data_IF_772106490408
#
_entry.id   IF_772106490408
#
_cell.length_a   1.000
_cell.length_b   1.000
_cell.length_c   1.000
_cell.angle_alpha   90.00
_cell.angle_beta   90.00
_cell.angle_gamma   90.00
#
_symmetry.space_group_name_H-M   'P 1'
#
loop_
_entity.id
_entity.type
_entity.pdbx_description
1 polymer ?
#
# COMPACT_ATOMS: atom_id res chain seq x y z
N UNK A 1 -59.49 -7.60 -11.50
CA UNK A 1 -58.02 -6.77 -11.18
C UNK A 1 -57.38 -7.13 -10.44
N UNK A 2 -57.48 -8.34 -8.99
CA UNK A 2 -56.96 -8.48 -8.21
C UNK A 2 -55.80 -9.43 -8.24
N UNK A 3 -55.88 -10.98 -8.86
CA UNK A 3 -55.09 -11.71 -9.32
C UNK A 3 -53.94 -11.47 -10.10
N UNK A 4 -54.05 -10.70 -11.02
CA UNK A 4 -52.65 -10.27 -11.64
C UNK A 4 -51.70 -9.28 -10.78
N UNK A 5 -51.85 -8.50 -9.94
CA UNK A 5 -51.40 -7.50 -9.06
C UNK A 5 -50.75 -8.63 -8.20
N UNK A 6 -51.35 -9.37 -7.69
CA UNK A 6 -50.81 -10.87 -6.36
C UNK A 6 -49.63 -11.16 -7.43
N UNK A 7 -49.75 -11.91 -8.87
CA UNK A 7 -48.95 -12.58 -9.05
C UNK A 7 -47.63 -11.46 -9.55
N UNK A 8 -47.70 -10.56 -9.60
CA UNK A 8 -46.83 -9.52 -10.44
C UNK A 8 -45.75 -8.82 -9.41
N UNK A 9 -46.75 -9.00 -8.02
CA UNK A 9 -45.36 -8.52 -6.81
C UNK A 9 -44.90 -9.83 -6.19
N UNK A 10 -45.66 -11.06 -6.23
CA UNK A 10 -44.70 -12.27 -6.32
C UNK A 10 -43.60 -12.64 -6.69
N UNK A 11 -43.56 -12.26 -8.60
CA UNK A 11 -42.72 -12.27 -9.41
C UNK A 11 -41.50 -11.20 -9.21
N UNK A 12 -41.87 -10.39 -8.66
CA UNK A 12 -40.91 -9.09 -8.03
C UNK A 12 -40.16 -9.41 -6.73
N UNK A 13 -40.92 -9.70 -5.77
CA UNK A 13 -40.50 -10.39 -4.99
C UNK A 13 -39.57 -11.57 -5.00
N UNK A 14 -39.72 -12.52 -5.94
CA UNK A 14 -38.72 -13.53 -6.18
C UNK A 14 -38.23 -13.13 -6.95
N UNK A 15 -37.53 -12.39 -8.22
CA UNK A 15 -36.82 -11.56 -8.21
C UNK A 15 -35.82 -10.83 -7.72
N UNK A 16 -36.37 -10.13 -6.66
CA UNK A 16 -35.46 -9.43 -5.59
C UNK A 16 -34.57 -10.27 -4.85
N UNK A 17 -35.47 -11.17 -4.80
CA UNK A 17 -34.75 -12.42 -3.37
C UNK A 17 -34.07 -13.27 -4.41
N UNK A 18 -33.72 -13.51 -5.43
CA UNK A 18 -32.84 -14.32 -6.33
C UNK A 18 -31.81 -13.35 -6.86
N UNK A 19 -32.32 -11.78 -7.04
CA UNK A 19 -30.71 -10.85 -7.29
C UNK A 19 -30.35 -10.78 -5.79
N UNK A 20 -30.68 -10.77 -4.77
CA UNK A 20 -30.04 -10.42 -3.69
C UNK A 20 -29.26 -11.49 -3.34
N UNK A 21 -29.89 -12.84 -3.31
CA UNK A 21 -28.83 -14.11 -3.38
C UNK A 21 -27.51 -14.37 -4.11
N UNK A 22 -27.96 -13.80 -5.31
CA UNK A 22 -26.59 -13.63 -6.36
C UNK A 22 -25.24 -12.79 -5.67
N UNK A 23 -26.33 -11.45 -5.29
CA UNK A 23 -25.21 -10.40 -5.10
C UNK A 23 -24.73 -11.11 -3.52
N UNK A 24 -25.13 -11.50 -2.75
CA UNK A 24 -24.54 -12.08 -1.94
C UNK A 24 -23.57 -13.50 -2.18
N UNK A 25 -23.90 -14.27 -2.76
CA UNK A 25 -23.30 -14.93 -3.69
C UNK A 25 -21.86 -14.68 -3.99
N UNK A 26 -21.94 -13.40 -5.29
CA UNK A 26 -20.39 -13.12 -5.49
C UNK A 26 -19.61 -12.20 -4.27
N UNK A 27 -20.39 -11.77 -3.39
CA UNK A 27 -19.65 -10.81 -2.45
C UNK A 27 -18.98 -12.18 -1.29
N UNK A 28 -19.72 -13.33 -1.11
CA UNK A 28 -18.58 -13.99 -0.38
C UNK A 28 -17.79 -14.60 -0.86
N UNK A 29 -18.07 -15.24 -2.74
CA UNK A 29 -16.20 -15.40 -2.88
C UNK A 29 -15.82 -14.72 -2.94
N UNK A 30 -15.80 -13.22 -3.73
CA UNK A 30 -14.59 -12.01 -3.26
C UNK A 30 -13.91 -12.53 -1.97
N UNK A 31 -14.86 -12.04 -0.99
CA UNK A 31 -14.18 -12.26 0.33
C UNK A 31 -13.51 -13.45 0.87
N UNK A 32 -13.92 -14.81 0.28
CA UNK A 32 -13.35 -15.99 0.33
C UNK A 32 -12.03 -15.79 -0.25
N UNK A 33 -12.02 -15.57 -1.72
CA UNK A 33 -10.85 -15.35 -2.22
C UNK A 33 -9.73 -14.69 -1.57
N UNK A 34 -10.34 -13.39 -1.03
CA UNK A 34 -9.61 -12.30 -0.18
C UNK A 34 -8.65 -12.94 1.21
N UNK A 35 -9.53 -13.90 1.31
CA UNK A 35 -9.15 -14.26 2.86
C UNK A 35 -8.01 -15.57 2.40
N UNK A 36 -8.15 -16.41 1.03
CA UNK A 36 -7.36 -17.39 0.62
C UNK A 36 -5.69 -16.36 0.33
N UNK A 37 -5.79 -15.29 0.17
CA UNK A 37 -4.67 -14.37 -0.22
C UNK A 37 -3.60 -14.33 1.17
N UNK A 38 -4.47 -14.15 2.22
CA UNK A 38 -3.83 -13.97 3.62
C UNK A 38 -3.59 -14.85 4.48
N UNK A 39 -4.93 -15.97 4.90
CA UNK A 39 -4.71 -16.71 5.50
C UNK A 39 -3.94 -18.13 5.22
N UNK A 40 -3.21 -17.59 6.65
CA UNK A 40 -1.88 -18.87 6.64
C UNK A 40 -0.48 -19.16 5.78
N UNK A 41 -0.65 -17.19 4.73
CA UNK A 41 0.26 -17.20 3.97
C UNK A 41 1.71 -16.20 4.80
N UNK A 42 1.51 -16.08 6.04
CA UNK A 42 2.22 -15.49 6.82
C UNK A 42 2.73 -15.55 8.11
N UNK A 43 3.17 -15.10 8.60
CA UNK A 43 4.02 -15.68 9.97
C UNK A 43 4.65 -14.34 11.09
N UNK A 44 4.32 -14.97 12.21
CA UNK A 44 4.13 -13.59 13.38
C UNK A 44 5.81 -13.83 13.87
N UNK A 45 6.20 -13.05 14.03
CA UNK A 45 7.50 -12.32 15.20
C UNK A 45 7.25 -11.60 16.21
N UNK A 46 7.42 -11.69 17.69
CA UNK A 46 7.08 -10.50 18.70
C UNK A 46 8.78 -9.67 18.49
N UNK A 47 7.80 -8.19 18.81
CA UNK A 47 8.87 -7.12 18.81
C UNK A 47 8.28 -6.19 19.52
N UNK A 48 9.33 -5.58 19.93
CA UNK A 48 8.86 -4.62 21.32
C UNK A 48 7.23 -3.80 21.19
N UNK A 49 7.29 -3.64 20.05
CA UNK A 49 5.66 -2.93 20.27
C UNK A 49 4.72 -4.14 19.46
N UNK A 50 4.79 -5.62 20.41
CA UNK A 50 3.51 -6.06 19.77
C UNK A 50 4.04 -7.29 18.84
N UNK A 51 3.02 -8.29 18.20
CA UNK A 51 2.96 -8.65 17.41
C UNK A 51 3.50 -8.36 15.73
N UNK A 52 4.30 -8.05 15.14
CA UNK A 52 4.75 -8.08 13.97
C UNK A 52 4.46 -9.20 12.65
N UNK A 53 3.47 -9.45 11.89
CA UNK A 53 3.38 -10.02 10.64
C UNK A 53 4.00 -9.43 9.87
N UNK A 54 4.53 -10.96 8.45
CA UNK A 54 5.31 -10.85 7.91
C UNK A 54 5.14 -12.10 7.15
N UNK A 55 5.36 -11.71 5.86
CA UNK A 55 5.52 -12.88 4.75
C UNK A 55 6.68 -12.50 3.78
N UNK A 56 7.47 -13.37 3.50
CA UNK A 56 8.40 -13.85 2.56
C UNK A 56 8.73 -14.63 1.42
N UNK A 57 9.45 -14.45 0.53
CA UNK A 57 9.04 -15.11 -1.07
C UNK A 57 10.35 -14.47 -1.68
N UNK A 58 10.96 -15.26 -2.32
CA UNK A 58 12.31 -15.84 -3.09
C UNK A 58 13.52 -16.42 -1.76
N UNK A 59 14.90 -16.97 -2.20
CA UNK A 59 15.74 -16.78 -1.54
C UNK A 59 17.33 -16.56 -1.86
N UNK A 60 16.98 -14.95 -2.48
CA UNK A 60 18.34 -14.57 -2.54
C UNK A 60 18.70 -13.81 -1.65
N UNK A 61 19.23 -12.46 -1.60
CA UNK A 61 19.74 -11.45 -1.28
C UNK A 61 18.36 -10.64 -0.57
N UNK A 62 18.30 -10.54 0.86
CA UNK A 62 17.03 -9.52 1.37
C UNK A 62 16.61 -8.27 0.67
N UNK A 63 15.55 -7.88 0.87
CA UNK A 63 14.89 -6.71 0.81
C UNK A 63 13.67 -6.89 1.19
N UNK A 64 13.77 -5.59 2.07
CA UNK A 64 12.59 -5.00 3.17
C UNK A 64 11.09 -4.04 2.58
N UNK A 65 10.21 -4.56 1.53
CA UNK A 65 9.14 -3.90 1.03
C UNK A 65 8.06 -3.61 1.92
N UNK A 66 7.96 -2.55 2.52
CA UNK A 66 6.86 -1.44 2.90
C UNK A 66 6.09 -1.35 2.39
N UNK A 67 4.81 -1.70 2.57
CA UNK A 67 3.39 -1.32 1.71
C UNK A 67 2.99 0.17 2.28
N UNK A 68 2.23 0.02 1.22
CA UNK A 68 1.27 1.77 1.07
C UNK A 68 0.34 1.48 1.73
N UNK A 69 -0.72 2.36 2.08
CA UNK A 69 -2.00 2.82 2.49
C UNK A 69 -3.01 1.39 1.92
N UNK A 70 -3.95 0.73 2.85
CA UNK A 70 -4.49 -0.14 2.57
C UNK A 70 -3.76 -1.71 2.22
N UNK A 71 -2.31 -1.63 2.07
CA UNK A 71 -2.01 -2.89 1.96
C UNK A 71 -1.85 -3.69 3.48
N UNK A 72 -0.57 -4.93 3.34
CA UNK A 72 -0.04 -5.88 3.63
C UNK A 72 0.88 -6.26 3.77
N UNK A 73 1.50 -7.45 4.29
CA UNK A 73 2.18 -8.44 3.55
C UNK A 73 1.92 -8.93 1.95
N UNK A 74 0.57 -8.71 1.64
CA UNK A 74 0.14 -9.36 0.40
C UNK A 74 0.41 -8.87 -0.33
N UNK A 75 0.12 -7.36 -0.15
CA UNK A 75 0.86 -5.80 -1.10
C UNK A 75 1.87 -5.57 -1.55
N UNK A 76 2.32 -5.93 -0.20
CA UNK A 76 4.16 -5.77 -0.13
C UNK A 76 4.74 -6.78 -1.44
N UNK A 77 4.19 -8.15 -1.32
CA UNK A 77 4.98 -9.03 -2.22
C UNK A 77 4.39 -8.86 -3.66
N UNK A 78 3.26 -8.74 -3.67
CA UNK A 78 2.24 -8.45 -5.14
C UNK A 78 3.36 -6.89 -5.80
N UNK A 79 3.60 -5.66 -4.70
CA UNK A 79 4.55 -4.77 -6.14
C UNK A 79 6.10 -4.99 -5.89
N UNK A 80 6.44 -6.06 -4.79
CA UNK A 80 7.98 -6.75 -5.42
C UNK A 80 8.03 -8.31 -6.04
N UNK A 81 6.80 -8.69 -6.25
CA UNK A 81 7.13 -9.72 -7.16
C UNK A 81 8.25 -9.58 -8.45
N UNK A 82 8.39 -8.11 -9.23
CA UNK A 82 9.21 -8.51 -10.12
C UNK A 82 11.14 -8.83 -9.63
N UNK A 83 11.40 -8.19 -8.17
CA UNK A 83 12.38 -7.78 -7.49
C UNK A 83 12.26 -9.93 -6.82
N UNK A 84 11.80 -10.31 -6.62
CA UNK A 84 11.56 -11.53 -6.36
C UNK A 84 11.85 -12.71 -7.38
N UNK A 85 11.48 -12.35 -8.28
CA UNK A 85 11.45 -13.09 -10.43
C UNK A 85 13.18 -12.56 -10.55
N UNK A 86 13.80 -11.52 -9.59
CA UNK A 86 14.98 -11.05 -9.93
C UNK A 86 16.14 -11.73 -9.18
N UNK A 87 15.53 -12.75 -8.24
CA UNK A 87 16.24 -13.73 -7.34
C UNK A 87 16.34 -12.91 -5.85
N UNK A 88 15.41 -11.89 -5.43
CA UNK A 88 15.93 -11.20 -4.40
C UNK A 88 15.09 -12.33 -3.11
N UNK A 89 15.17 -12.19 -2.12
CA UNK A 89 14.35 -12.37 -0.96
C UNK A 89 13.64 -11.24 -0.70
N UNK A 90 12.51 -11.39 -1.34
CA UNK A 90 11.65 -9.91 -0.60
C UNK A 90 10.65 -10.62 0.81
N UNK A 91 10.77 -9.75 1.72
CA UNK A 91 10.73 -9.67 3.31
C UNK A 91 9.19 -8.48 3.30
N UNK A 92 8.17 -8.65 3.18
CA UNK A 92 6.94 -7.85 3.22
C UNK A 92 6.41 -8.03 4.55
N UNK A 93 6.48 -6.91 5.60
CA UNK A 93 5.67 -6.85 6.34
C UNK A 93 4.33 -6.49 6.80
N UNK A 94 3.49 -6.87 7.23
CA UNK A 94 2.06 -5.70 7.25
C UNK A 94 2.30 -4.58 8.73
N UNK A 95 2.35 -3.46 8.14
CA UNK A 95 2.29 -2.25 9.18
C UNK A 95 1.64 -2.88 10.25
N UNK A 96 1.91 -1.54 10.81
CA UNK A 96 1.14 -1.42 12.40
C UNK A 96 -0.35 -1.67 12.01
N UNK A 97 -1.45 -2.02 12.55
CA UNK A 97 -2.79 -1.91 12.53
C UNK A 97 -3.18 -2.80 11.50
N UNK A 98 -2.42 -3.13 10.35
CA UNK A 98 -2.69 -3.94 9.48
C UNK A 98 -2.75 -5.43 9.40
N UNK A 99 -4.10 -6.09 9.02
CA UNK A 99 -3.77 -7.64 9.02
C UNK A 99 -3.70 -7.77 10.89
N UNK A 100 -2.49 -9.13 11.01
CA UNK A 100 -2.84 -9.60 12.21
C UNK A 100 -1.75 -8.77 13.01
N UNK A 101 -0.68 -7.76 12.44
CA UNK A 101 0.29 -7.03 13.49
C UNK A 101 -0.31 -5.88 14.07
N UNK A 102 0.02 -6.29 15.59
CA UNK A 102 -0.10 -5.05 16.72
C UNK A 102 -0.49 -3.75 16.35
N UNK A 103 -1.36 -2.99 16.77
CA UNK A 103 -2.11 -1.53 17.05
C UNK A 103 -1.30 -1.25 18.22
N UNK A 104 -0.09 -0.62 17.94
CA UNK A 104 0.41 -0.29 19.89
C UNK A 104 -0.38 0.88 20.16
N UNK A 105 -0.53 1.46 21.12
CA UNK A 105 -1.59 3.00 21.71
C UNK A 105 -1.02 4.25 20.96
N UNK A 106 0.26 4.28 20.85
CA UNK A 106 1.07 5.18 19.62
C UNK A 106 2.36 4.79 19.04
N UNK A 107 1.04 4.74 17.54
CA UNK A 107 1.54 4.14 16.54
C UNK A 107 2.40 5.64 15.79
N UNK A 108 3.65 5.24 15.72
CA UNK A 108 4.59 6.31 15.12
C UNK A 108 5.35 5.56 13.69
N UNK A 109 5.78 6.29 12.74
CA UNK A 109 6.86 5.64 11.88
C UNK A 109 8.29 5.33 12.43
N UNK A 110 8.70 6.19 13.37
CA UNK A 110 9.97 5.73 14.17
C UNK A 110 9.53 4.42 15.22
N UNK A 111 8.73 4.50 15.33
CA UNK A 111 8.44 2.92 16.71
C UNK A 111 8.19 1.83 15.16
N UNK A 112 7.23 2.25 14.24
CA UNK A 112 7.55 1.14 13.24
C UNK A 112 8.54 0.45 12.09
N UNK A 113 10.00 1.92 12.37
CA UNK A 113 11.12 1.87 11.82
C UNK A 113 11.58 0.50 12.73
N UNK A 114 11.59 0.86 14.37
CA UNK A 114 12.26 0.18 15.20
C UNK A 114 12.10 -0.99 15.43
N UNK A 115 10.41 -1.84 15.09
CA UNK A 115 9.66 -2.88 14.63
C UNK A 115 10.36 -3.99 13.27
N UNK A 116 10.36 -3.08 12.36
CA UNK A 116 11.53 -3.46 11.40
C UNK A 116 12.86 -4.18 11.66
N UNK A 117 13.30 -3.02 12.64
CA UNK A 117 14.63 -3.82 13.59
C UNK A 117 14.43 -5.36 13.83
N UNK A 118 13.36 -5.14 14.87
CA UNK A 118 13.26 -6.22 15.62
C UNK A 118 13.04 -7.68 14.84
N UNK A 119 11.81 -7.12 13.05
CA UNK A 119 11.92 -8.29 12.25
C UNK A 119 13.43 -8.65 11.75
N UNK A 120 14.03 -7.67 11.46
CA UNK A 120 15.75 -8.12 10.72
C UNK A 120 16.16 -9.16 11.62
N UNK A 121 16.12 -8.78 12.96
CA UNK A 121 16.76 -9.68 13.98
C UNK A 121 16.66 -10.55 14.31
N UNK A 122 15.21 -10.63 14.63
CA UNK A 122 14.46 -12.66 14.66
C UNK A 122 14.67 -12.88 13.26
N UNK A 123 14.94 -12.81 12.12
CA UNK A 123 15.24 -13.36 10.95
C UNK A 123 16.77 -13.56 10.70
N UNK A 124 17.33 -12.98 11.99
CA UNK A 124 19.24 -12.84 11.73
C UNK A 124 19.73 -12.42 10.19
N UNK A 125 18.72 -11.11 9.95
CA UNK A 125 19.56 -10.30 9.00
C UNK A 125 19.99 -9.03 9.33
N UNK A 126 21.21 -8.96 8.98
CA UNK A 126 22.11 -7.87 9.82
C UNK A 126 21.92 -6.60 8.71
N UNK A 127 21.70 -6.43 7.49
CA UNK A 127 21.14 -5.24 7.21
C UNK A 127 20.42 -5.74 5.90
N UNK A 128 19.66 -5.00 5.22
CA UNK A 128 19.23 -4.80 3.93
C UNK A 128 18.54 -3.46 3.20
N UNK A 129 18.73 -3.64 2.18
CA UNK A 129 17.85 -2.38 1.30
C UNK A 129 16.78 -2.51 1.98
N UNK A 130 15.73 -1.24 2.23
CA UNK A 130 15.02 -1.08 2.65
C UNK A 130 13.70 -0.22 1.36
N UNK A 131 12.65 -0.31 1.03
CA UNK A 131 11.87 -0.18 0.60
C UNK A 131 10.37 0.50 0.81
N UNK A 132 10.29 1.40 0.54
CA UNK A 132 8.94 2.01 1.01
C UNK A 132 7.76 2.82 0.51
N UNK A 133 6.53 2.47 0.06
CA UNK A 133 6.13 2.88 -1.14
C UNK A 133 4.52 3.39 -0.42
N UNK A 134 4.31 4.83 -0.63
CA UNK A 134 3.12 5.81 -0.56
C UNK A 134 3.25 5.71 1.37
N UNK A 135 2.49 6.12 1.78
CA UNK A 135 2.45 5.53 3.36
C UNK A 135 3.51 5.07 4.08
N UNK A 136 4.29 4.19 3.56
CA UNK A 136 5.52 3.29 3.67
C UNK A 136 6.16 3.88 3.80
N UNK A 137 7.00 4.87 3.16
CA UNK A 137 8.25 5.68 2.80
C UNK A 137 8.13 6.07 4.23
N UNK A 138 7.88 7.23 5.05
CA UNK A 138 7.80 6.95 6.22
C UNK A 138 8.45 6.46 7.26
N UNK A 139 8.28 5.03 7.13
CA UNK A 139 8.42 4.76 8.13
C UNK A 139 9.98 4.08 7.53
N UNK A 140 10.28 3.65 5.80
CA UNK A 140 11.41 3.55 5.70
C UNK A 140 12.58 4.71 5.83
N UNK A 141 11.97 5.96 5.64
CA UNK A 141 13.06 6.89 6.13
C UNK A 141 13.51 7.07 7.31
N UNK A 142 12.33 6.84 8.47
CA UNK A 142 12.62 6.48 9.52
C UNK A 142 13.90 5.29 9.96
N UNK A 143 13.76 4.15 9.31
CA UNK A 143 14.70 3.49 9.19
C UNK A 143 16.00 3.38 9.09
N UNK A 144 15.64 4.34 7.63
CA UNK A 144 17.50 4.87 7.26
C UNK A 144 17.94 5.71 8.21
N UNK A 145 16.88 6.38 8.90
CA UNK A 145 17.92 7.25 9.97
C UNK A 145 18.29 7.00 11.37
N UNK A 146 17.35 5.83 11.66
CA UNK A 146 17.38 5.65 13.12
C UNK A 146 18.06 4.41 13.34
N UNK A 147 18.13 3.77 12.32
CA UNK A 147 19.03 1.89 11.81
C UNK A 147 20.14 2.12 11.01
N UNK A 148 21.21 2.96 10.79
CA UNK A 148 22.11 3.38 9.20
C UNK A 148 23.00 2.39 8.55
N UNK A 149 22.87 1.91 9.97
CA UNK A 149 23.67 0.39 9.79
C UNK A 149 23.32 -0.78 9.55
N UNK A 150 21.65 -0.69 9.39
CA UNK A 150 20.57 -1.49 9.39
C UNK A 150 20.65 -1.47 7.63
N UNK A 151 20.60 -0.51 6.92
CA UNK A 151 19.82 0.08 6.02
C UNK A 151 21.23 -0.20 4.88
N UNK A 152 21.20 -1.10 3.78
CA UNK A 152 21.98 -0.88 2.90
C UNK A 152 21.77 -0.47 1.90
N UNK A 153 20.18 0.43 1.45
CA UNK A 153 20.11 1.16 0.10
C UNK A 153 18.55 1.77 0.71
N UNK A 154 18.02 2.58 0.81
CA UNK A 154 16.78 3.16 0.61
C UNK A 154 16.21 3.17 -0.82
N UNK A 155 14.61 3.34 -0.75
CA UNK A 155 14.14 3.36 -2.22
C UNK A 155 12.65 3.82 -1.37
N UNK A 156 12.22 5.07 -1.75
CA UNK A 156 10.88 5.62 -1.73
C UNK A 156 10.27 6.01 -2.41
N UNK A 157 9.29 5.29 -2.93
CA UNK A 157 8.61 5.18 -3.80
C UNK A 157 7.05 5.91 -3.61
N UNK A 158 7.08 7.17 -4.88
CA UNK A 158 5.41 7.97 -4.58
C UNK A 158 5.54 8.09 -2.80
N UNK A 159 6.35 8.83 -2.72
CA UNK A 159 6.44 8.95 -1.09
C UNK A 159 5.47 9.67 -0.31
N UNK A 160 4.45 9.60 0.75
CA UNK A 160 3.93 10.23 1.51
C UNK A 160 4.56 10.92 2.47
N UNK A 161 5.10 11.64 1.98
CA UNK A 161 6.43 12.49 3.43
C UNK A 161 5.95 13.50 2.88
N UNK A 162 6.36 14.56 3.95
CA UNK A 162 6.92 15.72 4.40
C UNK A 162 7.32 16.37 3.42
N UNK A 163 7.12 17.38 2.69
CA UNK A 163 8.08 18.88 2.08
C UNK A 163 7.66 19.87 2.29
N UNK A 164 8.56 21.18 2.22
CA UNK A 164 8.11 22.40 2.71
C UNK A 164 7.29 23.22 1.85
N UNK A 165 6.86 22.75 0.32
CA UNK A 165 6.20 23.11 -1.13
C UNK A 165 5.22 22.92 -0.59
N UNK A 166 4.69 21.38 0.42
CA UNK A 166 3.70 20.74 0.02
C UNK A 166 2.51 21.59 0.44
N UNK A 167 1.36 21.90 -0.04
CA UNK A 167 0.24 22.06 0.44
C UNK A 167 -0.27 21.21 1.74
N UNK A 168 -0.75 21.13 2.81
CA UNK A 168 -1.49 20.44 3.91
C UNK A 168 -2.74 19.61 3.51
N UNK A 169 -2.58 18.52 3.53
CA UNK A 169 -3.85 17.82 2.85
C UNK A 169 -5.24 17.88 3.22
N UNK A 170 -5.81 18.90 2.37
CA UNK A 170 -7.22 19.09 2.97
C UNK A 170 -7.88 17.78 3.13
N UNK A 171 -8.78 17.92 4.58
CA UNK A 171 -9.50 16.67 5.45
C UNK A 171 -10.63 16.58 4.19
N UNK A 172 -11.78 15.78 4.26
CA UNK A 172 -12.97 15.55 3.70
C UNK A 172 -13.58 16.17 4.26
N UNK A 173 -14.65 16.62 3.45
CA UNK A 173 -15.66 17.47 4.85
C UNK A 173 -16.32 16.22 5.78
N UNK A 174 -16.94 16.67 6.75
CA UNK A 174 -17.30 15.63 7.84
C UNK A 174 -18.52 14.39 7.02
N UNK A 175 -19.76 14.89 6.24
CA UNK A 175 -20.29 13.97 5.79
C UNK A 175 -19.33 12.86 4.56
N UNK A 176 -18.04 13.18 3.34
CA UNK A 176 -17.55 12.73 3.05
C UNK A 176 -16.69 11.39 3.81
N UNK A 177 -16.22 11.92 4.77
CA UNK A 177 -15.98 11.53 5.61
C UNK A 177 -15.94 10.39 6.46
N UNK A 178 -17.21 10.46 6.89
CA UNK A 178 -18.27 9.50 7.78
C UNK A 178 -18.54 8.14 6.65
N UNK A 179 -18.80 8.24 5.23
CA UNK A 179 -19.19 7.39 4.04
C UNK A 179 -17.71 6.80 3.68
N UNK A 180 -16.22 7.46 4.39
CA UNK A 180 -14.90 6.87 3.63
C UNK A 180 -14.97 6.26 4.92
N UNK A 181 -15.40 6.32 6.09
CA UNK A 181 -15.28 5.82 7.37
C UNK A 181 -15.89 4.65 7.75
N UNK A 182 -17.15 4.32 7.02
CA UNK A 182 -18.15 3.30 7.03
C UNK A 182 -17.86 2.25 5.76
N UNK A 183 -17.36 2.90 4.57
CA UNK A 183 -16.97 1.84 3.51
C UNK A 183 -15.58 1.19 3.63
N UNK A 184 -14.58 2.14 4.52
CA UNK A 184 -13.22 1.48 4.87
C UNK A 184 -13.47 0.43 6.38
N UNK A 185 -14.36 -0.18 6.65
CA UNK A 185 -14.76 -0.51 7.83
C UNK A 185 -16.03 -2.07 7.59
N UNK A 186 -17.08 -2.08 6.28
CA UNK A 186 -17.35 -2.87 5.47
C UNK A 186 -16.68 -3.34 4.51
N UNK A 187 -16.80 -4.49 4.49
CA UNK A 187 -16.01 -5.68 3.47
C UNK A 187 -17.26 -5.63 2.28
N UNK A 188 -18.64 -5.55 2.53
CA UNK A 188 -19.01 -5.69 1.62
C UNK A 188 -19.80 -3.67 1.02
N UNK A 189 -19.45 -2.72 1.74
CA UNK A 189 -19.24 -1.78 0.55
C UNK A 189 -18.28 -1.38 0.17
N UNK A 190 -17.23 -1.85 0.39
CA UNK A 190 -15.81 -1.91 -0.36
C UNK A 190 -16.14 -2.76 -1.38
N UNK A 191 -16.37 -3.84 -1.46
CA UNK A 191 -16.90 -4.40 -2.55
C UNK A 191 -17.99 -4.24 -3.47
N UNK A 192 -18.45 -3.57 -3.13
CA UNK A 192 -19.99 -2.86 -3.36
C UNK A 192 -19.67 -1.84 -4.47
N UNK A 193 -18.60 -1.21 -3.99
CA UNK A 193 -17.37 -0.13 -4.78
C UNK A 193 -16.73 -0.47 -5.47
N UNK A 194 -16.35 -1.51 -5.40
CA UNK A 194 -15.21 -2.01 -6.62
C UNK A 194 -16.44 -2.76 -8.00
N UNK A 195 -17.28 -3.06 -7.60
CA UNK A 195 -18.54 -3.75 -8.54
C UNK A 195 -18.99 -2.60 -9.72
N UNK A 196 -19.36 -0.85 -9.07
CA UNK A 196 -20.36 0.20 -9.31
C UNK A 196 -19.53 1.10 -9.24
N UNK A 197 -18.47 1.59 -8.95
CA UNK A 197 -17.71 2.42 -9.02
C UNK A 197 -16.44 2.82 -8.89
N UNK A 198 -15.88 1.58 -9.45
CA UNK A 198 -14.07 1.12 -9.53
C UNK A 198 -13.35 2.68 -10.12
N UNK A 199 -14.08 3.19 -11.18
CA UNK A 199 -13.07 4.38 -11.33
C UNK A 199 -13.34 5.82 -10.27
N UNK A 200 -13.98 5.49 -9.60
CA UNK A 200 -14.04 6.11 -8.04
C UNK A 200 -13.11 6.29 -7.72
N UNK A 201 -12.91 4.52 -7.25
CA UNK A 201 -11.74 4.15 -6.39
C UNK A 201 -10.62 4.11 -6.79
N UNK A 202 -10.18 3.60 -8.07
CA UNK A 202 -9.03 4.57 -8.45
C UNK A 202 -8.65 5.99 -8.56
N UNK A 203 -9.25 6.68 -8.46
CA UNK A 203 -9.48 7.99 -8.16
C UNK A 203 -9.09 8.74 -6.91
N UNK A 204 -10.14 8.40 -5.99
CA UNK A 204 -9.85 8.46 -4.89
C UNK A 204 -8.88 7.26 -3.98
N UNK A 205 -8.45 6.28 -4.00
CA UNK A 205 -7.72 5.45 -3.09
C UNK A 205 -6.09 4.97 -4.27
N UNK A 206 -5.95 5.50 -5.24
CA UNK A 206 -4.91 4.88 -6.19
C UNK A 206 -4.32 6.53 -6.77
N UNK A 207 -4.88 7.44 -6.60
CA UNK A 207 -4.78 8.76 -6.57
C UNK A 207 -4.21 8.92 -8.21
N UNK A 208 -4.46 8.15 -9.08
CA UNK A 208 -4.70 8.41 -10.38
C UNK A 208 -5.78 8.46 -11.21
N UNK A 209 -5.47 8.95 -12.79
CA UNK A 209 -6.48 9.00 -13.51
C UNK A 209 -7.23 7.86 -14.12
N UNK A 210 -8.49 7.51 -13.83
CA UNK A 210 -9.28 6.26 -14.67
C UNK A 210 -8.93 6.57 -15.66
N UNK A 211 -8.94 7.31 -16.54
CA UNK A 211 -8.80 7.23 -18.20
C UNK A 211 -7.37 7.14 -18.42
N UNK A 212 -6.14 7.34 -17.48
CA UNK A 212 -5.07 6.53 -17.93
C UNK A 212 -5.20 5.06 -17.76
N UNK A 213 -6.04 4.68 -16.79
CA UNK A 213 -5.93 2.99 -16.55
C UNK A 213 -6.61 2.70 -17.71
N UNK A 214 -7.91 3.45 -18.01
CA UNK A 214 -8.79 2.88 -19.35
C UNK A 214 -8.08 2.67 -20.50
N UNK A 215 -6.86 3.53 -21.07
CA UNK A 215 -6.03 3.62 -22.28
C UNK A 215 -4.99 2.46 -22.03
N UNK A 216 -4.69 1.83 -20.82
CA UNK A 216 -3.36 0.92 -20.43
C UNK A 216 -3.85 -0.86 -21.11
N UNK A 217 -2.77 -1.05 -21.48
CA UNK A 217 -2.44 -2.50 -21.62
C UNK A 217 -3.75 -3.40 -20.71
N UNK A 218 -4.55 -4.66 -21.04
CA UNK A 218 -5.14 -5.54 -20.61
C UNK A 218 -4.88 -5.79 -19.08
N UNK A 219 -3.50 -6.20 -19.28
CA UNK A 219 -2.59 -7.24 -18.03
C UNK A 219 -2.34 -5.69 -17.11
N UNK A 220 -2.13 -4.72 -17.39
CA UNK A 220 -1.99 -3.21 -16.56
C UNK A 220 -2.99 -3.18 -16.05
N UNK A 221 -4.34 -3.31 -16.71
CA UNK A 221 -5.67 -2.75 -16.25
C UNK A 221 -5.73 -3.95 -15.14
N UNK A 222 -5.32 -5.18 -15.48
CA UNK A 222 -5.87 -6.31 -14.28
C UNK A 222 -4.82 -6.15 -13.28
N UNK A 223 -3.88 -5.59 -12.84
CA UNK A 223 -2.98 -5.11 -12.24
C UNK A 223 -3.43 -3.83 -11.19
N UNK A 224 -3.97 -3.14 -11.93
CA UNK A 224 -4.72 -1.45 -11.12
C UNK A 224 -5.72 -2.50 -10.19
N UNK A 225 -6.68 -3.09 -10.96
CA UNK A 225 -7.67 -3.24 -10.38
C UNK A 225 -7.40 -4.86 -9.44
N UNK A 226 -6.46 -5.51 -9.28
CA UNK A 226 -6.07 -6.03 -8.40
C UNK A 226 -5.47 -5.80 -7.32
N UNK A 227 -4.97 -4.14 -7.07
CA UNK A 227 -4.24 -3.61 -6.46
C UNK A 227 -5.92 -3.16 -5.43
N UNK A 228 -6.47 -2.73 -6.29
CA UNK A 228 -7.85 -2.52 -5.57
C UNK A 228 -8.33 -3.99 -4.74
N UNK A 229 -8.87 -4.84 -5.41
CA UNK A 229 -9.57 -5.79 -4.76
C UNK A 229 -8.78 -6.43 -3.48
N UNK A 230 -7.08 -6.48 -3.17
CA UNK A 230 -6.47 -6.94 -2.75
C UNK A 230 -6.44 -5.73 -1.37
N UNK A 231 -6.84 -5.04 -1.64
CA UNK A 231 -7.38 -4.00 0.22
C UNK A 231 -8.82 -4.94 0.84
N UNK A 232 -9.43 -6.14 -0.30
CA UNK A 232 -9.62 -6.68 1.05
C UNK A 232 -9.41 -7.92 1.67
N UNK A 233 -9.65 -7.76 2.68
CA UNK A 233 -10.93 -7.62 3.26
C UNK A 233 -10.49 -5.93 4.23
N UNK A 234 -11.17 -5.24 4.11
CA UNK A 234 -11.17 -3.66 4.21
C UNK A 234 -11.28 -3.86 5.88
N UNK A 235 -11.85 -4.33 6.42
CA UNK A 235 -11.86 -4.78 7.76
C UNK A 235 -10.79 -5.29 8.59
N UNK A 236 -10.33 -6.10 8.07
CA UNK A 236 -8.95 -6.56 8.62
C UNK A 236 -8.08 -5.15 8.68
N UNK A 237 -8.16 -4.27 7.48
CA UNK A 237 -7.08 -3.47 7.68
C UNK A 237 -7.63 -1.71 8.18
N UNK A 238 -8.79 -1.78 8.64
CA UNK A 238 -9.50 -0.56 8.91
C UNK A 238 -8.40 -0.06 10.19
N UNK A 239 -7.82 -0.09 11.04
CA UNK A 239 -7.11 0.06 11.97
C UNK A 239 -5.53 0.70 11.77
N UNK A 240 -4.97 0.03 10.85
CA UNK A 240 -3.93 0.73 9.80
C UNK A 240 -4.71 1.74 9.21
N UNK A 241 -5.64 1.76 8.23
CA UNK A 241 -6.02 3.05 7.65
C UNK A 241 -6.47 4.09 8.58
N UNK A 242 -6.36 3.93 9.95
CA UNK A 242 -6.45 5.31 10.97
C UNK A 242 -5.30 5.45 11.37
N UNK A 243 -4.31 4.69 11.44
CA UNK A 243 -3.50 4.64 11.87
C UNK A 243 -2.44 5.54 10.86
N UNK A 244 -2.41 5.36 9.37
CA UNK A 244 -1.93 6.16 8.20
C UNK A 244 -2.81 7.46 8.03
N UNK A 245 -3.98 7.32 8.21
CA UNK A 245 -4.44 8.76 7.71
C UNK A 245 -4.03 9.84 8.95
N UNK A 246 -3.70 9.52 10.09
CA UNK A 246 -3.30 10.38 10.88
C UNK A 246 -1.62 10.67 11.07
N UNK A 247 -0.74 9.64 10.15
CA UNK A 247 0.83 9.64 10.29
C UNK A 247 0.89 10.52 8.95
N UNK A 248 0.16 10.74 8.04
CA UNK A 248 0.23 11.44 6.78
C UNK A 248 -0.40 12.65 7.18
N UNK A 249 -1.61 12.72 7.45
CA UNK A 249 -1.80 14.25 7.70
C UNK A 249 -0.82 14.92 9.02
N UNK A 250 -0.63 14.25 9.95
CA UNK A 250 0.90 14.66 10.82
C UNK A 250 2.68 14.92 10.41
N UNK A 251 2.56 14.47 8.65
CA UNK A 251 3.94 14.36 8.79
C UNK A 251 4.58 15.61 8.73
N UNK A 252 6.10 15.38 9.45
CA UNK A 252 6.78 16.68 9.51
C UNK A 252 8.45 16.24 9.31
N UNK A 253 8.79 17.56 9.02
CA UNK A 253 10.63 17.29 8.51
C UNK A 253 11.09 16.02 9.26
N UNK A 254 12.16 15.53 8.88
CA UNK A 254 12.86 14.52 9.24
C UNK A 254 14.35 14.81 9.11
N UNK A 255 14.67 14.43 9.68
CA UNK A 255 16.25 14.89 9.45
C UNK A 255 17.14 13.95 8.24
N UNK A 256 16.84 14.16 7.05
CA UNK A 256 17.10 13.09 6.07
C UNK A 256 18.14 13.88 5.79
N UNK A 257 18.79 14.72 5.91
CA UNK A 257 20.81 15.01 6.06
C UNK A 257 21.64 14.45 6.46
N UNK A 258 20.99 13.16 7.31
CA UNK A 258 21.30 12.21 8.04
C UNK A 258 21.30 11.14 7.66
N UNK A 259 20.78 10.43 6.71
CA UNK A 259 20.31 9.40 5.59
C UNK A 259 22.00 8.81 5.03
N UNK A 260 22.71 7.74 5.64
CA UNK A 260 23.85 7.30 5.20
C UNK A 260 23.58 6.28 4.21
N UNK A 261 22.75 5.69 3.83
CA UNK A 261 22.28 4.35 2.76
C UNK A 261 22.22 5.13 1.28
N UNK A 262 22.64 4.70 0.32
CA UNK A 262 22.21 5.17 -1.11
C UNK A 262 20.47 5.66 -1.38
N UNK A 263 20.65 6.48 -1.86
CA UNK A 263 18.75 6.53 -1.69
C UNK A 263 18.38 7.03 -3.09
N UNK A 264 17.28 6.04 -3.47
CA UNK A 264 16.90 6.75 -4.56
C UNK A 264 15.55 6.84 -4.29
N UNK A 265 15.03 8.03 -4.69
CA UNK A 265 13.07 8.69 -4.82
C UNK A 265 13.01 8.70 -5.77
N UNK A 266 11.82 8.20 -6.00
CA UNK A 266 10.78 8.01 -7.33
C UNK A 266 9.47 8.08 -7.12
N UNK A 267 9.04 8.85 -8.18
CA UNK A 267 7.48 9.25 -8.15
C UNK A 267 7.24 9.87 -9.71
N UNK A 268 6.08 10.07 -9.51
CA UNK A 268 5.26 10.63 -10.86
C UNK A 268 5.05 12.15 -11.27
N UNK A 269 4.53 12.59 -12.06
CA UNK A 269 4.32 13.94 -12.04
C UNK A 269 2.69 14.26 -12.25
N UNK A 270 1.84 13.39 -12.37
CA UNK A 270 0.55 13.38 -12.27
C UNK A 270 0.06 12.42 -11.91
N UNK A 271 0.84 12.45 -10.50
CA UNK A 271 -0.02 11.61 -9.28
C UNK A 271 -0.54 12.44 -8.59
N UNK A 272 -2.20 12.08 -7.87
CA UNK A 272 -3.16 13.18 -7.24
C UNK A 272 -2.72 13.28 -6.08
N UNK A 273 -2.00 12.52 -5.09
CA UNK A 273 -1.26 13.03 -3.86
C UNK A 273 0.04 13.67 -4.09
N UNK A 274 0.21 14.45 -5.39
CA UNK A 274 1.59 15.18 -5.43
C UNK A 274 2.77 14.58 -4.98
N UNK A 275 3.28 13.53 -4.56
CA UNK A 275 4.09 12.57 -4.21
C UNK A 275 5.44 13.14 -4.37
N UNK A 276 5.26 13.68 -6.06
CA UNK A 276 6.24 14.23 -6.53
C UNK A 276 7.35 15.21 -5.56
N UNK A 277 6.42 16.00 -5.15
CA UNK A 277 7.05 17.04 -4.39
C UNK A 277 7.92 16.78 -3.08
N UNK A 278 7.75 15.96 -2.24
CA UNK A 278 7.78 15.20 -1.15
C UNK A 278 9.36 14.20 -1.87
N UNK A 279 9.13 13.11 -3.32
CA UNK A 279 10.50 12.86 -4.03
C UNK A 279 11.67 14.08 -3.97
N UNK A 280 11.12 14.98 -4.66
CA UNK A 280 12.33 15.49 -4.61
C UNK A 280 12.63 16.48 -3.92
N UNK A 281 11.68 16.61 -2.86
CA UNK A 281 12.63 17.15 -1.33
C UNK A 281 13.77 16.17 -1.02
N UNK A 282 13.21 14.62 -0.59
CA UNK A 282 14.30 13.57 -0.39
C UNK A 282 15.37 13.55 -1.29
N UNK A 283 15.38 13.79 -2.70
CA UNK A 283 16.43 13.70 -3.24
C UNK A 283 17.66 14.83 -3.11
N UNK A 284 17.02 15.96 -2.97
CA UNK A 284 17.62 17.42 -2.29
C UNK A 284 17.87 17.43 -1.51
N UNK A 285 17.93 16.26 -0.51
CA UNK A 285 18.24 16.82 1.12
C UNK A 285 19.29 15.66 1.22
N UNK A 286 18.59 13.83 0.88
CA UNK A 286 19.48 13.29 1.55
C UNK A 286 21.23 13.37 0.01
N UNK A 287 22.18 13.02 1.00
CA UNK A 287 23.32 13.21 0.54
C UNK A 287 23.55 11.76 -0.63
N UNK A 288 23.97 12.81 -1.85
CA UNK A 288 23.98 11.65 -3.08
C UNK A 288 23.01 10.93 -3.35
N UNK A 289 21.45 11.40 -2.81
CA UNK A 289 20.09 10.37 -3.58
C UNK A 289 20.09 10.94 -4.74
N UNK A 290 19.37 9.94 -5.65
CA UNK A 290 18.94 10.18 -7.08
C UNK A 290 17.42 10.52 -7.13
N UNK A 291 16.73 10.86 -7.97
CA UNK A 291 15.41 11.17 -8.32
C UNK A 291 15.54 10.59 -9.42
N UNK A 292 14.07 9.73 -9.55
CA UNK A 292 13.23 9.07 -10.74
C UNK A 292 11.90 10.07 -10.53
N UNK A 293 11.67 10.85 -11.97
CA UNK A 293 10.77 11.59 -11.97
C UNK A 293 9.89 11.11 -13.41
N UNK A 294 9.05 10.03 -13.66
CA UNK A 294 8.18 9.82 -14.71
C UNK A 294 7.34 10.67 -14.76
N UNK A 295 6.78 10.94 -16.62
CA UNK A 295 6.06 12.15 -16.80
C UNK A 295 4.29 11.95 -16.65
N UNK A 296 4.09 10.59 -16.65
CA UNK A 296 2.60 10.37 -16.78
C UNK A 296 2.57 9.20 -15.85
N UNK A 297 1.72 7.80 -15.18
CA UNK A 297 1.28 6.67 -14.81
C UNK A 297 0.59 6.90 -13.23
N UNK A 298 -0.04 8.14 -12.86
CA UNK A 298 -0.31 8.33 -11.25
C UNK A 298 0.27 7.65 -10.28
N UNK A 299 -0.53 7.47 -8.91
CA UNK A 299 0.07 6.75 -8.30
C UNK A 299 0.69 5.16 -7.81
N UNK A 300 0.11 4.76 -9.19
CA UNK A 300 0.43 3.22 -8.79
C UNK A 300 1.24 3.34 -9.84
N UNK A 301 1.87 3.65 -11.14
CA UNK A 301 2.64 3.94 -12.15
C UNK A 301 2.33 3.48 -13.18
N UNK A 302 0.89 3.59 -13.80
CA UNK A 302 0.25 2.58 -14.96
C UNK A 302 0.91 2.58 -15.90
N UNK A 303 1.65 1.45 -16.63
CA UNK A 303 2.28 1.97 -17.64
C UNK A 303 3.75 0.81 -17.60
N UNK A 304 4.03 1.53 -16.71
CA UNK A 304 5.54 1.64 -16.15
C UNK A 304 6.05 0.62 -15.01
N UNK A 305 5.56 -0.53 -14.73
CA UNK A 305 5.24 -1.41 -13.78
C UNK A 305 6.94 -1.78 -13.95
N UNK A 306 7.35 -2.38 -15.14
CA UNK A 306 8.71 -3.26 -15.63
C UNK A 306 9.63 -2.01 -15.70
N UNK A 307 9.35 -1.25 -16.10
CA UNK A 307 10.48 0.15 -15.90
C UNK A 307 10.87 0.60 -14.42
N UNK A 308 9.64 0.89 -13.75
CA UNK A 308 10.03 1.28 -12.11
C UNK A 308 10.98 0.13 -11.38
N UNK A 309 11.03 -0.83 -11.83
CA UNK A 309 11.41 -2.25 -11.43
C UNK A 309 12.59 -2.66 -11.80
N UNK A 310 12.75 -2.63 -13.25
CA UNK A 310 14.13 -2.36 -13.09
C UNK A 310 15.43 -1.37 -13.01
N UNK A 311 14.46 -0.55 -12.96
CA UNK A 311 15.23 0.66 -12.17
C UNK A 311 15.45 0.56 -10.77
N UNK A 312 14.92 0.38 -10.14
CA UNK A 312 15.24 -0.11 -8.92
C UNK A 312 16.06 -1.16 -8.31
N UNK A 313 15.72 -2.66 -9.18
CA UNK A 313 16.43 -3.51 -9.55
C UNK A 313 18.46 -2.96 -9.94
N UNK A 314 18.48 -2.13 -10.67
CA UNK A 314 19.71 -1.72 -11.01
C UNK A 314 20.01 -0.59 -10.09
N UNK A 315 19.68 0.07 -9.47
CA UNK A 315 20.27 0.90 -8.27
C UNK A 315 20.18 -0.08 -7.13
N UNK A 316 19.78 -1.17 -6.84
CA UNK A 316 19.88 -1.81 -6.01
C UNK A 316 21.84 -2.51 -6.12
N UNK A 317 21.73 -2.88 -7.24
CA UNK A 317 22.50 -3.63 -7.43
C UNK A 317 24.33 -2.60 -7.55
N UNK A 318 23.82 -1.01 -8.09
CA UNK A 318 24.89 0.05 -8.17
C UNK A 318 25.13 0.33 -6.53
N UNK A 319 24.37 -0.02 -5.68
CA UNK A 319 24.50 0.20 -4.30
C UNK A 319 25.30 -1.17 -3.89
N UNK A 320 25.50 -2.02 -3.92
CA UNK A 320 26.09 -3.41 -3.75
C UNK A 320 25.09 -4.15 -2.53
N UNK A 321 23.68 -3.74 -2.89
CA UNK A 321 22.84 -4.16 -1.84
C UNK A 321 22.04 -5.32 -2.63
#
# INVERSE_FOLDING_TARGET
MRRRTVLALGLAGLGALAGGGAVWRSFAAALDAARARTVGRSTLVATRFGALEYAAEGDGPPVLMVHGTGGGFDQGLDFACRLAAAGRRVIAPSRFGYLRSAAPAEPSAERQADAFADLLDALGIERAPVIGGSAGALSALQFAIRHPSRCSALVAMVPAAWAPTQAPPQPPGPFAQAIIDHALQSDFLFWLGLQLGEDSLIGALLATDPALVARAAPEERARVRAILEHILPVSDRAAGFRIDARLVAAAAPMALETIRAPTLALSLADDRFETLVAARHIAATVPGARLVALPEGGHVWVGHDAEVFAEVSRFLAEAGA
#
